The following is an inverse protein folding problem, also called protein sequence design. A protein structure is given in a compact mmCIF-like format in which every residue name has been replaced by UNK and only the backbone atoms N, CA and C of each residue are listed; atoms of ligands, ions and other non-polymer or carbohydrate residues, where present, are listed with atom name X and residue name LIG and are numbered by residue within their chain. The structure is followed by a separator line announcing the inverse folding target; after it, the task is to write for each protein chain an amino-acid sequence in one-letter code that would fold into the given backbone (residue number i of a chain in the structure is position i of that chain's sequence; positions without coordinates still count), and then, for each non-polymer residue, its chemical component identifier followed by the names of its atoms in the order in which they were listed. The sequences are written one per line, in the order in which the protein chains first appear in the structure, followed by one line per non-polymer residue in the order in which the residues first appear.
data_IF_621548653137
#
_entry.id   IF_621548653137
#
_cell.length_a   1.000
_cell.length_b   1.000
_cell.length_c   1.000
_cell.angle_alpha   90.00
_cell.angle_beta   90.00
_cell.angle_gamma   90.00
#
_symmetry.space_group_name_H-M   'P 1'
#
loop_
_entity.id
_entity.type
_entity.pdbx_description
1 polymer ?
#
# COMPACT_ATOMS: atom_id res chain seq x y z
N UNK A 1 62.03 -3.28 -21.48
CA UNK A 1 61.30 -5.06 -21.47
C UNK A 1 60.59 -5.73 -22.21
N UNK A 2 60.57 -5.18 -24.19
CA UNK A 2 59.69 -5.61 -24.62
C UNK A 2 59.45 -6.37 -25.65
N UNK A 3 60.42 -7.18 -25.74
CA UNK A 3 60.57 -7.84 -27.10
C UNK A 3 60.07 -9.45 -26.80
N UNK A 4 60.56 -9.63 -25.98
CA UNK A 4 60.51 -11.08 -25.39
C UNK A 4 58.76 -11.58 -25.26
N UNK A 5 57.95 -10.13 -25.18
CA UNK A 5 56.46 -10.61 -25.09
C UNK A 5 55.85 -10.63 -26.73
N UNK A 6 56.63 -10.51 -27.71
CA UNK A 6 56.37 -10.53 -29.17
C UNK A 6 56.27 -12.14 -29.82
N UNK A 7 57.60 -12.71 -28.94
CA UNK A 7 57.57 -14.06 -29.84
C UNK A 7 56.95 -14.95 -28.99
N UNK A 8 56.43 -14.81 -27.67
CA UNK A 8 55.79 -15.77 -27.37
C UNK A 8 54.17 -15.67 -27.53
N UNK A 9 53.47 -14.32 -28.18
CA UNK A 9 52.37 -14.32 -28.82
C UNK A 9 52.09 -14.72 -30.08
N UNK A 10 53.02 -14.89 -31.08
CA UNK A 10 52.89 -15.57 -32.31
C UNK A 10 52.86 -16.67 -32.27
N UNK A 11 53.53 -17.82 -31.43
CA UNK A 11 53.49 -18.95 -31.10
C UNK A 11 51.82 -19.74 -30.50
N UNK A 12 51.35 -18.96 -29.33
CA UNK A 12 50.49 -19.19 -28.73
C UNK A 12 49.09 -18.77 -29.80
N UNK A 13 49.50 -18.01 -30.83
CA UNK A 13 48.12 -17.43 -31.98
C UNK A 13 47.54 -19.24 -32.70
N UNK A 14 48.90 -19.48 -32.88
CA UNK A 14 49.04 -20.77 -33.83
C UNK A 14 48.42 -22.08 -33.28
N UNK A 15 48.66 -22.00 -32.27
CA UNK A 15 48.10 -23.18 -31.44
C UNK A 15 46.94 -23.21 -31.32
N UNK A 16 46.10 -22.22 -30.82
CA UNK A 16 44.73 -21.88 -30.59
C UNK A 16 43.88 -22.19 -31.98
N UNK A 17 44.59 -21.85 -33.21
CA UNK A 17 43.99 -21.70 -34.28
C UNK A 17 43.68 -23.35 -34.53
N UNK A 18 44.18 -24.10 -34.50
CA UNK A 18 44.04 -25.52 -34.47
C UNK A 18 43.03 -26.04 -33.84
N UNK A 19 43.13 -25.48 -32.24
CA UNK A 19 42.12 -25.91 -31.47
C UNK A 19 40.51 -25.33 -31.88
N UNK A 20 40.30 -24.01 -32.20
CA UNK A 20 39.80 -23.20 -32.72
C UNK A 20 38.46 -24.14 -33.35
N UNK A 21 39.51 -24.58 -34.55
CA UNK A 21 38.61 -25.44 -35.42
C UNK A 21 37.46 -26.73 -35.05
N UNK A 22 38.13 -27.21 -34.15
CA UNK A 22 37.17 -28.43 -32.95
C UNK A 22 36.75 -27.68 -32.45
N UNK A 23 37.09 -27.23 -31.46
CA UNK A 23 36.12 -25.40 -30.49
C UNK A 23 34.76 -25.22 -30.89
N UNK A 24 34.65 -24.63 -32.39
CA UNK A 24 33.81 -23.85 -32.89
C UNK A 24 32.54 -25.22 -33.35
N UNK A 25 32.43 -26.25 -33.48
CA UNK A 25 31.98 -27.45 -33.78
C UNK A 25 31.07 -27.73 -32.59
N UNK A 26 31.66 -27.69 -31.25
CA UNK A 26 31.32 -27.88 -29.60
C UNK A 26 30.77 -26.67 -29.53
N UNK A 27 30.73 -25.00 -29.73
CA UNK A 27 30.17 -24.01 -29.56
C UNK A 27 29.02 -23.49 -29.64
N UNK A 28 28.82 -23.80 -31.47
CA UNK A 28 27.57 -24.21 -32.10
C UNK A 28 26.54 -24.82 -31.59
N UNK A 29 26.83 -25.84 -30.55
CA UNK A 29 25.54 -26.77 -29.71
C UNK A 29 25.61 -26.09 -28.52
N UNK A 30 27.22 -25.38 -27.57
CA UNK A 30 27.01 -25.09 -26.11
C UNK A 30 26.37 -23.34 -26.58
N UNK A 31 26.52 -22.59 -27.49
CA UNK A 31 26.43 -21.53 -27.36
C UNK A 31 24.29 -20.92 -27.94
N UNK A 32 24.14 -22.66 -28.63
CA UNK A 32 22.47 -23.01 -28.77
C UNK A 32 22.15 -22.80 -27.29
N UNK A 33 22.38 -23.73 -26.29
CA UNK A 33 22.31 -24.09 -24.83
C UNK A 33 22.55 -22.90 -24.11
N UNK A 34 23.33 -21.83 -24.36
CA UNK A 34 23.44 -20.85 -23.31
C UNK A 34 22.49 -19.46 -23.85
N UNK A 35 22.39 -19.43 -25.23
CA UNK A 35 21.26 -18.71 -25.54
C UNK A 35 19.66 -18.91 -25.14
N UNK A 36 19.42 -20.39 -25.11
CA UNK A 36 18.28 -21.26 -24.43
C UNK A 36 18.12 -20.92 -23.22
N UNK A 37 18.99 -21.02 -21.93
CA UNK A 37 18.90 -20.79 -20.69
C UNK A 37 18.78 -19.02 -20.88
N UNK A 38 19.42 -18.44 -21.29
CA UNK A 38 19.01 -17.06 -21.03
C UNK A 38 17.98 -16.26 -21.63
N UNK A 39 16.92 -17.32 -22.65
CA UNK A 39 15.74 -17.06 -23.24
C UNK A 39 14.93 -17.67 -22.03
N UNK A 40 14.80 -18.90 -21.48
CA UNK A 40 14.47 -18.99 -20.69
C UNK A 40 14.60 -18.63 -19.47
N UNK A 41 15.87 -17.93 -18.51
CA UNK A 41 15.60 -16.72 -17.41
C UNK A 41 14.84 -15.65 -17.91
N UNK A 42 14.76 -15.19 -18.80
CA UNK A 42 14.36 -13.61 -19.52
C UNK A 42 12.68 -14.34 -18.92
N UNK A 43 12.16 -15.11 -19.63
CA UNK A 43 10.95 -15.92 -19.67
C UNK A 43 10.62 -16.14 -18.42
N UNK A 44 11.26 -16.31 -17.43
CA UNK A 44 11.05 -16.94 -15.97
C UNK A 44 10.69 -15.57 -15.33
N UNK A 45 11.81 -14.33 -15.98
CA UNK A 45 11.64 -12.58 -14.95
C UNK A 45 10.10 -12.14 -15.73
N UNK A 46 9.98 -12.45 -16.98
CA UNK A 46 8.88 -11.77 -17.25
C UNK A 46 7.29 -12.09 -16.73
N UNK A 47 7.77 -13.66 -16.43
CA UNK A 47 6.07 -14.27 -16.39
C UNK A 47 6.29 -14.11 -14.52
N UNK A 48 7.64 -13.90 -13.84
CA UNK A 48 7.20 -13.58 -12.46
C UNK A 48 6.39 -12.21 -12.43
N UNK A 49 7.67 -11.26 -13.26
CA UNK A 49 6.74 -9.58 -13.34
C UNK A 49 5.12 -9.67 -13.29
N UNK A 50 5.24 -10.46 -14.19
CA UNK A 50 3.77 -10.15 -14.67
C UNK A 50 2.61 -10.93 -13.59
N UNK A 51 2.91 -11.82 -12.72
CA UNK A 51 2.06 -12.41 -11.95
C UNK A 51 2.61 -11.54 -10.75
N UNK A 52 3.41 -10.91 -10.44
CA UNK A 52 3.43 -10.18 -8.95
C UNK A 52 3.01 -8.97 -9.55
N UNK A 53 2.97 -8.56 -10.67
CA UNK A 53 1.73 -7.01 -10.92
C UNK A 53 0.34 -7.03 -10.86
N UNK A 54 -0.22 -8.86 -11.17
CA UNK A 54 -1.68 -9.07 -10.83
C UNK A 54 -1.76 -8.99 -9.95
N UNK A 55 -1.10 -9.80 -8.78
CA UNK A 55 -1.31 -10.15 -7.46
C UNK A 55 -1.35 -8.40 -6.57
N UNK A 56 -0.36 -7.48 -7.22
CA UNK A 56 -0.45 -6.41 -6.81
C UNK A 56 -1.47 -5.32 -7.13
N UNK A 57 -2.24 -5.83 -8.39
CA UNK A 57 -3.09 -5.25 -8.71
C UNK A 57 -4.80 -5.53 -8.26
N UNK A 58 -4.42 -7.02 -7.65
CA UNK A 58 -5.48 -7.45 -7.13
C UNK A 58 -5.71 -6.72 -5.62
N UNK A 59 -4.84 -6.93 -4.92
CA UNK A 59 -4.23 -6.70 -3.84
C UNK A 59 -4.37 -4.56 -3.37
N UNK A 60 -4.36 -3.95 -4.63
CA UNK A 60 -4.67 -2.89 -4.74
C UNK A 60 -6.22 -2.41 -4.61
N UNK A 61 -6.90 -3.21 -6.00
CA UNK A 61 -8.20 -3.22 -5.71
C UNK A 61 -9.36 -3.77 -4.44
N UNK A 62 -8.73 -4.65 -3.62
CA UNK A 62 -9.11 -4.90 -2.51
C UNK A 62 -9.07 -3.92 -0.97
N UNK A 63 -7.82 -3.04 -1.47
CA UNK A 63 -7.90 -2.20 -0.43
C UNK A 63 -8.69 -1.18 -0.71
N UNK A 64 -8.40 -0.48 -2.31
CA UNK A 64 -9.67 0.39 -2.75
C UNK A 64 -11.12 0.01 -1.94
N UNK A 65 -11.45 -1.07 -2.03
CA UNK A 65 -13.09 -1.79 -1.90
C UNK A 65 -13.02 -1.62 -0.07
N UNK A 66 -12.04 -2.10 0.67
CA UNK A 66 -12.16 -1.63 2.56
C UNK A 66 -12.57 -0.49 2.59
N UNK A 67 -10.89 0.20 1.66
CA UNK A 67 -11.30 1.69 2.03
C UNK A 67 -13.00 2.66 1.96
N UNK A 68 -13.11 2.25 0.62
CA UNK A 68 -14.62 2.71 0.03
C UNK A 68 -15.81 2.60 1.15
N UNK A 69 -15.57 1.28 1.95
CA UNK A 69 -16.61 0.81 2.81
C UNK A 69 -16.44 1.51 4.41
N UNK A 70 -14.98 1.90 4.31
CA UNK A 70 -14.69 2.21 5.98
C UNK A 70 -15.28 3.63 5.94
N UNK A 71 -14.87 4.52 4.81
CA UNK A 71 -15.64 5.89 4.47
C UNK A 71 -16.88 5.97 4.58
N UNK A 72 -17.62 5.36 3.86
CA UNK A 72 -18.71 4.98 4.34
C UNK A 72 -19.76 4.92 5.38
N UNK A 73 -18.44 4.03 6.31
CA UNK A 73 -19.50 3.65 7.60
C UNK A 73 -19.00 5.20 8.66
N UNK A 74 -17.49 6.19 8.08
CA UNK A 74 -17.64 6.68 9.19
C UNK A 74 -18.33 8.11 8.36
N UNK A 75 -18.25 7.74 7.35
CA UNK A 75 -19.58 8.87 7.23
C UNK A 75 -21.01 9.15 7.95
N UNK A 76 -21.72 8.32 7.75
CA UNK A 76 -22.46 7.50 8.49
C UNK A 76 -22.86 7.61 10.21
N UNK A 77 -21.35 7.33 10.96
CA UNK A 77 -20.96 7.65 11.70
C UNK A 77 -21.20 9.37 12.62
N UNK A 78 -20.52 9.79 11.36
CA UNK A 78 -20.52 11.48 11.75
C UNK A 78 -21.83 12.18 11.62
N UNK A 79 -22.50 11.73 11.03
CA UNK A 79 -23.82 11.81 10.54
C UNK A 79 -24.89 11.37 12.09
N UNK A 80 -24.59 10.36 12.33
CA UNK A 80 -25.44 9.80 13.62
C UNK A 80 -25.06 10.39 15.13
N UNK A 81 -23.65 10.93 15.29
CA UNK A 81 -22.95 11.82 15.88
C UNK A 81 -23.81 13.04 15.97
N UNK A 82 -23.98 13.93 14.88
CA UNK A 82 -24.76 15.24 14.18
C UNK A 82 -26.33 15.62 14.87
N UNK A 83 -26.63 13.76 14.65
CA UNK A 83 -28.23 13.85 14.58
C UNK A 83 -27.98 13.69 15.93
N UNK A 84 -27.43 13.01 16.46
CA UNK A 84 -27.78 12.62 18.03
C UNK A 84 -27.51 13.81 19.16
N UNK A 85 -26.50 14.75 19.06
CA UNK A 85 -26.38 16.24 19.61
C UNK A 85 -27.34 16.82 19.27
N UNK A 86 -27.85 17.14 18.03
CA UNK A 86 -28.79 17.86 17.75
C UNK A 86 -30.09 17.51 18.60
N UNK A 87 -30.61 16.39 18.62
CA UNK A 87 -31.60 15.58 19.31
C UNK A 87 -31.66 16.15 21.06
N UNK A 88 -30.42 16.16 21.53
CA UNK A 88 -29.61 16.11 22.65
C UNK A 88 -29.95 17.36 23.33
N UNK A 89 -29.24 18.40 22.26
CA UNK A 89 -29.21 19.88 22.71
C UNK A 89 -30.60 20.38 23.06
N UNK A 90 -31.62 20.39 21.86
CA UNK A 90 -33.13 20.50 21.78
C UNK A 90 -33.86 19.60 22.96
N UNK A 91 -33.28 18.52 23.95
CA UNK A 91 -33.59 18.03 24.93
C UNK A 91 -33.34 18.83 26.09
N UNK A 92 -32.33 19.05 26.02
CA UNK A 92 -31.82 19.96 27.24
C UNK A 92 -32.12 21.25 27.71
N UNK A 93 -32.43 22.02 26.21
CA UNK A 93 -33.39 22.85 25.81
C UNK A 93 -34.53 23.47 26.40
N UNK A 94 -35.34 22.03 26.24
CA UNK A 94 -36.67 21.81 26.62
C UNK A 94 -36.65 21.74 28.35
N UNK A 95 -35.73 20.30 28.75
CA UNK A 95 -35.82 20.20 30.25
C UNK A 95 -35.71 22.17 30.59
N UNK A 96 -34.57 22.59 30.59
CA UNK A 96 -33.97 23.81 31.29
C UNK A 96 -35.49 24.91 30.82
N UNK A 97 -35.96 24.95 29.82
CA UNK A 97 -37.24 25.89 29.44
C UNK A 97 -38.28 25.22 30.84
N UNK A 98 -38.65 24.08 31.14
CA UNK A 98 -39.32 23.18 32.02
C UNK A 98 -39.36 23.68 33.78
N UNK A 99 -37.51 23.64 33.71
CA UNK A 99 -37.40 23.63 35.21
C UNK A 99 -37.55 24.67 36.25
N UNK A 100 -37.74 25.98 35.80
CA UNK A 100 -38.16 26.74 36.55
C UNK A 100 -39.69 26.80 37.38
N UNK A 101 -40.65 26.06 35.88
CA UNK A 101 -41.53 25.73 36.24
C UNK A 101 -41.77 24.81 37.96
N UNK A 102 -40.32 24.11 38.38
CA UNK A 102 -40.48 23.13 39.55
C UNK A 102 -39.84 24.45 40.44
N UNK A 103 -40.41 24.29 41.65
CA UNK A 103 -40.36 24.98 42.94
C UNK A 103 -38.95 24.75 43.02
N UNK A 104 -38.14 25.80 43.60
CA UNK A 104 -36.84 25.33 43.78
C UNK A 104 -36.08 24.40 45.13
N UNK A 105 -37.28 24.20 45.69
CA UNK A 105 -37.17 23.07 46.92
C UNK A 105 -36.94 22.13 46.21
N UNK A 106 -37.65 21.25 45.60
CA UNK A 106 -38.04 20.16 44.67
C UNK A 106 -37.15 19.85 43.04
N UNK A 107 -36.53 21.00 43.12
CA UNK A 107 -35.56 20.58 41.88
C UNK A 107 -34.22 19.76 42.06
N UNK A 108 -34.50 19.44 40.84
CA UNK A 108 -32.79 18.22 41.22
C UNK A 108 -31.61 18.91 40.66
N UNK A 109 -30.68 18.69 41.09
CA UNK A 109 -29.10 19.46 40.77
C UNK A 109 -28.82 19.21 39.19
N UNK A 110 -28.58 19.91 38.87
CA UNK A 110 -27.57 19.69 37.09
C UNK A 110 -26.73 19.15 37.28
N UNK A 111 -26.62 17.32 37.13
CA UNK A 111 -25.45 16.79 36.59
C UNK A 111 -24.16 17.56 36.50
N UNK A 112 -23.27 17.13 36.65
CA UNK A 112 -21.96 17.85 36.33
C UNK A 112 -21.56 17.15 35.08
N UNK A 113 -21.95 16.75 33.77
CA UNK A 113 -21.65 16.53 32.36
C UNK A 113 -22.44 17.89 32.13
N UNK A 114 -23.36 17.69 32.35
CA UNK A 114 -24.59 19.05 31.48
C UNK A 114 -24.42 20.40 32.06
N UNK A 115 -23.51 20.82 32.93
CA UNK A 115 -23.51 22.27 33.72
C UNK A 115 -22.47 23.20 32.51
N UNK A 116 -21.60 22.79 31.17
CA UNK A 116 -21.03 23.46 30.42
C UNK A 116 -22.34 23.91 29.28
N UNK A 117 -23.48 22.44 29.08
CA UNK A 117 -24.16 22.99 28.30
C UNK A 117 -25.47 23.78 28.40
N UNK A 118 -25.60 23.72 29.60
CA UNK A 118 -26.92 24.65 30.19
C UNK A 118 -26.08 25.98 30.66
N UNK A 119 -25.05 26.56 30.49
CA UNK A 119 -24.49 27.56 30.64
C UNK A 119 -24.26 28.19 29.50
N UNK A 120 -24.92 28.24 28.48
CA UNK A 120 -24.69 28.78 26.73
C UNK A 120 -25.45 29.45 26.51
N UNK A 121 -26.85 29.68 27.20
CA UNK A 121 -28.20 31.08 27.00
C UNK A 121 -28.09 32.16 27.71
N UNK A 122 -27.18 32.11 28.17
CA UNK A 122 -26.90 33.83 28.27
C UNK A 122 -26.33 34.49 27.31
N UNK A 123 -26.68 34.67 26.18
CA UNK A 123 -26.51 36.56 25.16
C UNK A 123 -27.35 36.32 24.42
#
# INVERSE_FOLDING_TARGET
MSVALISLFGIALTALSGLAGSWITSRGAKEKSVSEQYKALVDDIQEWTETRLAERDERIEELREETAVLRTAVARLEGDVRSWKGRYRVAVEHIEALRPLVPSSRRPPVPEQLRGDVAGVEK
#
